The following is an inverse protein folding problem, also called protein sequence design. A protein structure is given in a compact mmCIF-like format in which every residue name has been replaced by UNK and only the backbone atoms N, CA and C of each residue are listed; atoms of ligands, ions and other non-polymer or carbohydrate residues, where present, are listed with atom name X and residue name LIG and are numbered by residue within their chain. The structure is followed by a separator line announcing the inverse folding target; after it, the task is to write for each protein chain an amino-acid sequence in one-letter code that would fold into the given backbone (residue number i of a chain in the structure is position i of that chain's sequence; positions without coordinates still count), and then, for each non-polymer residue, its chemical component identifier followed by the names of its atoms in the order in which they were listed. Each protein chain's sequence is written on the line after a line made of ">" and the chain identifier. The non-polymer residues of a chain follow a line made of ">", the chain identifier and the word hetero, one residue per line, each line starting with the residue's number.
data_IF_905275560741
#
_entry.id   IF_905275560741
#
_cell.length_a   1.000
_cell.length_b   1.000
_cell.length_c   1.000
_cell.angle_alpha   90.00
_cell.angle_beta   90.00
_cell.angle_gamma   90.00
#
_symmetry.space_group_name_H-M   'P 1'
#
loop_
_entity.id
_entity.type
_entity.pdbx_description
1 polymer ?
#
# COMPACT_ATOMS: atom_id res chain seq x y z
N UNK A 1 -17.10 -19.26 -14.02
CA UNK A 1 -17.78 -20.96 -14.22
C UNK A 1 -17.22 -21.69 -13.49
N UNK A 2 -15.88 -21.90 -13.58
CA UNK A 2 -15.28 -22.71 -13.36
C UNK A 2 -15.58 -23.46 -11.58
N UNK A 3 -15.69 -22.74 -10.47
CA UNK A 3 -16.16 -22.87 -9.32
C UNK A 3 -17.81 -23.55 -9.60
N UNK A 4 -18.42 -22.87 -9.77
CA UNK A 4 -19.96 -23.65 -10.23
C UNK A 4 -20.26 -24.95 -10.61
N UNK A 5 -19.23 -25.46 -11.56
CA UNK A 5 -19.07 -26.60 -12.59
C UNK A 5 -18.11 -27.67 -11.10
N UNK A 6 -17.37 -27.11 -10.45
CA UNK A 6 -16.41 -28.02 -10.09
C UNK A 6 -17.66 -28.33 -8.56
N UNK A 7 -18.17 -27.28 -7.90
CA UNK A 7 -19.27 -27.60 -7.20
C UNK A 7 -20.51 -29.13 -7.90
N UNK A 8 -20.53 -29.02 -8.61
CA UNK A 8 -21.84 -29.09 -9.24
C UNK A 8 -20.96 -31.26 -9.85
N UNK A 9 -20.05 -31.05 -10.02
CA UNK A 9 -19.37 -32.65 -9.82
C UNK A 9 -19.06 -33.41 -8.92
N UNK A 10 -18.68 -32.14 -7.53
CA UNK A 10 -18.51 -32.54 -5.92
C UNK A 10 -20.06 -33.03 -5.79
N UNK A 11 -21.03 -32.86 -5.87
CA UNK A 11 -22.81 -32.98 -5.82
C UNK A 11 -22.31 -34.18 -6.48
N UNK A 12 -22.33 -34.82 -7.75
CA UNK A 12 -22.40 -35.69 -8.54
C UNK A 12 -21.48 -36.87 -7.82
N UNK A 13 -20.42 -37.12 -7.60
CA UNK A 13 -19.63 -37.72 -7.06
C UNK A 13 -19.69 -37.90 -5.75
N UNK A 14 -20.81 -37.16 -4.53
CA UNK A 14 -20.68 -37.58 -3.08
C UNK A 14 -22.11 -37.78 -3.16
N UNK A 15 -23.69 -37.73 -3.78
CA UNK A 15 -24.86 -38.25 -3.82
C UNK A 15 -24.96 -38.86 -4.80
N UNK A 16 -24.90 -39.27 -5.71
CA UNK A 16 -25.46 -39.93 -6.71
C UNK A 16 -26.63 -39.24 -7.80
N UNK A 17 -26.62 -37.60 -7.13
CA UNK A 17 -27.45 -36.54 -7.84
C UNK A 17 -26.97 -36.96 -9.77
N UNK A 18 -28.34 -36.11 -9.97
CA UNK A 18 -28.55 -36.36 -11.85
C UNK A 18 -28.27 -34.37 -11.95
N UNK A 19 -27.64 -34.15 -13.15
CA UNK A 19 -28.02 -33.04 -13.95
C UNK A 19 -29.04 -32.47 -14.17
N UNK A 20 -29.75 -31.92 -14.15
CA UNK A 20 -30.56 -31.43 -15.33
C UNK A 20 -30.35 -30.47 -16.27
N UNK A 21 -30.98 -29.10 -15.87
CA UNK A 21 -30.64 -27.99 -17.22
C UNK A 21 -30.01 -26.89 -16.26
N UNK A 22 -29.00 -26.18 -16.73
CA UNK A 22 -28.17 -25.24 -16.76
C UNK A 22 -28.66 -23.55 -17.34
N UNK A 23 -28.45 -22.86 -16.21
CA UNK A 23 -29.02 -21.47 -16.67
C UNK A 23 -27.85 -20.35 -16.24
N UNK A 24 -27.74 -19.93 -17.52
CA UNK A 24 -26.44 -18.65 -17.39
C UNK A 24 -26.68 -17.37 -17.69
N UNK A 25 -26.28 -16.60 -17.06
CA UNK A 25 -26.93 -14.67 -17.23
C UNK A 25 -25.20 -14.55 -16.84
N UNK A 26 -24.92 -13.64 -18.34
CA UNK A 26 -23.53 -13.05 -17.93
C UNK A 26 -23.55 -11.53 -18.36
N UNK A 27 -23.13 -10.41 -17.40
CA UNK A 27 -23.28 -9.40 -17.80
C UNK A 27 -22.13 -8.93 -18.59
N UNK A 28 -22.03 -7.79 -19.76
CA UNK A 28 -20.72 -7.68 -20.65
C UNK A 28 -19.34 -7.51 -19.59
N UNK A 29 -18.32 -8.45 -19.92
CA UNK A 29 -17.11 -8.10 -19.28
C UNK A 29 -16.43 -7.05 -19.81
N UNK A 30 -15.85 -5.72 -19.40
CA UNK A 30 -15.07 -4.95 -20.10
C UNK A 30 -13.37 -5.77 -20.07
N UNK A 31 -13.41 -5.16 -21.36
CA UNK A 31 -12.45 -6.24 -21.47
C UNK A 31 -10.73 -5.08 -20.30
N UNK A 32 -10.04 -5.95 -19.92
CA UNK A 32 -9.45 -5.44 -18.89
C UNK A 32 -8.29 -4.48 -19.45
N UNK A 33 -7.97 -3.20 -19.25
CA UNK A 33 -6.99 -2.76 -19.70
C UNK A 33 -5.73 -3.02 -19.23
N UNK A 34 -5.06 -2.61 -20.09
CA UNK A 34 -3.55 -3.15 -19.77
C UNK A 34 -2.62 -2.06 -19.20
N UNK A 35 -2.02 -2.35 -18.15
CA UNK A 35 -1.28 -1.52 -16.81
C UNK A 35 -0.64 -1.63 -17.78
N UNK A 36 -0.02 0.19 -17.83
CA UNK A 36 1.71 0.34 -18.20
C UNK A 36 2.24 0.29 -16.66
N UNK A 37 3.72 -0.27 -16.54
CA UNK A 37 4.39 -0.35 -16.14
C UNK A 37 5.46 0.29 -16.30
N UNK A 38 6.69 1.45 -16.02
CA UNK A 38 7.46 1.93 -16.59
C UNK A 38 8.78 1.55 -15.36
N UNK A 39 9.50 1.48 -16.29
CA UNK A 39 11.18 1.07 -15.25
C UNK A 39 11.46 2.25 -14.45
N UNK A 40 11.53 3.48 -15.08
CA UNK A 40 12.03 4.41 -14.16
C UNK A 40 10.95 4.77 -13.26
N UNK A 41 9.76 4.48 -12.86
CA UNK A 41 8.51 4.51 -11.97
C UNK A 41 9.08 3.60 -11.09
N UNK A 42 9.03 2.51 -11.73
CA UNK A 42 9.24 1.17 -10.46
C UNK A 42 10.86 1.82 -9.45
N UNK A 43 12.08 2.12 -10.58
CA UNK A 43 12.99 2.33 -10.04
C UNK A 43 12.90 3.41 -8.81
N UNK A 44 12.54 4.46 -9.77
CA UNK A 44 12.00 5.87 -8.75
C UNK A 44 11.41 5.65 -7.10
N UNK A 45 10.93 4.91 -7.10
CA UNK A 45 9.45 4.08 -6.17
C UNK A 45 9.87 3.45 -5.42
N UNK A 46 11.21 2.16 -5.78
CA UNK A 46 11.25 1.64 -4.67
C UNK A 46 12.71 1.74 -4.16
N UNK A 47 13.60 2.85 -5.18
CA UNK A 47 15.41 2.56 -4.97
C UNK A 47 16.05 1.48 -5.39
N UNK A 48 17.12 1.52 -5.19
CA UNK A 48 18.32 0.50 -5.06
C UNK A 48 17.68 -0.69 -4.42
N UNK A 49 18.64 -2.14 -4.69
CA UNK A 49 18.66 -2.74 -4.41
C UNK A 49 19.88 -3.02 -2.71
N UNK A 50 19.65 -3.55 -1.76
CA UNK A 50 20.94 -3.81 -1.06
C UNK A 50 21.71 -5.05 -1.16
N UNK A 51 22.36 -5.27 -1.81
CA UNK A 51 23.39 -6.76 -1.85
C UNK A 51 24.63 -6.50 -1.40
N UNK A 52 24.41 -6.03 -0.10
CA UNK A 52 25.64 -6.19 1.08
C UNK A 52 27.19 -5.85 0.45
N UNK A 53 27.97 -6.28 0.91
CA UNK A 53 29.43 -6.43 0.49
C UNK A 53 29.32 -5.67 -1.19
N UNK A 54 28.37 -5.91 -2.15
CA UNK A 54 28.61 -5.82 -3.27
C UNK A 54 28.00 -4.43 -3.86
N UNK A 55 27.90 -3.68 -2.52
CA UNK A 55 27.00 -2.54 -2.97
C UNK A 55 25.43 -2.58 -3.63
N UNK A 56 25.01 -1.76 -4.16
CA UNK A 56 23.87 -1.23 -4.75
C UNK A 56 23.70 -1.59 -6.08
N UNK A 57 22.61 -2.47 -6.26
CA UNK A 57 21.87 -2.89 -7.22
C UNK A 57 20.87 -2.76 -7.93
N UNK A 58 20.23 -3.04 -9.51
CA UNK A 58 18.91 -2.77 -9.77
C UNK A 58 18.08 -4.28 -9.52
N UNK A 59 17.01 -4.09 -9.83
CA UNK A 59 15.93 -5.40 -10.04
C UNK A 59 16.45 -4.93 -12.04
N UNK A 60 16.95 -6.48 -12.56
CA UNK A 60 16.98 -6.80 -13.44
C UNK A 60 15.75 -6.97 -14.54
N UNK A 61 15.97 -6.61 -15.95
CA UNK A 61 14.60 -6.65 -16.60
C UNK A 61 13.56 -8.15 -16.81
N UNK A 62 14.36 -9.00 -16.56
CA UNK A 62 13.69 -10.36 -16.98
C UNK A 62 13.53 -10.88 -15.28
N UNK A 63 14.06 -10.23 -14.47
CA UNK A 63 13.50 -10.75 -13.06
C UNK A 63 11.71 -9.91 -12.94
N UNK A 64 11.70 -8.94 -13.06
CA UNK A 64 10.34 -7.97 -13.32
C UNK A 64 9.54 -8.70 -13.92
N UNK A 65 9.74 -9.05 -15.55
CA UNK A 65 8.91 -10.24 -16.18
C UNK A 65 8.68 -11.83 -15.90
N UNK A 66 9.77 -12.07 -14.95
CA UNK A 66 8.98 -13.08 -14.59
C UNK A 66 8.27 -12.87 -12.82
N UNK A 67 8.37 -12.13 -12.56
CA UNK A 67 7.53 -12.08 -10.79
C UNK A 67 5.88 -11.77 -11.69
N UNK A 68 6.06 -11.30 -12.43
CA UNK A 68 4.93 -10.51 -13.48
C UNK A 68 3.95 -11.67 -13.81
N UNK A 69 5.05 -12.52 -14.60
CA UNK A 69 3.97 -14.19 -15.31
C UNK A 69 3.84 -15.16 -13.83
N UNK A 70 4.71 -15.33 -12.79
CA UNK A 70 4.29 -15.92 -11.77
C UNK A 70 3.07 -15.67 -11.15
N UNK A 71 2.58 -14.09 -10.83
CA UNK A 71 1.26 -13.71 -10.94
C UNK A 71 -0.12 -13.79 -11.64
N UNK A 72 0.45 -14.16 -12.64
CA UNK A 72 -0.50 -14.91 -13.79
C UNK A 72 -0.48 -13.89 -14.87
N UNK A 73 0.01 -12.91 -14.98
CA UNK A 73 -0.25 -11.60 -16.14
C UNK A 73 0.53 -12.30 -16.81
N UNK A 74 0.17 -11.23 -17.87
CA UNK A 74 0.94 -11.29 -19.11
C UNK A 74 1.50 -10.16 -19.86
N UNK A 75 3.04 -10.10 -20.04
CA UNK A 75 3.55 -9.16 -20.38
C UNK A 75 3.85 -9.12 -21.47
N UNK A 76 4.17 -7.45 -22.42
CA UNK A 76 4.68 -7.28 -23.53
C UNK A 76 5.55 -6.49 -23.21
N UNK A 77 6.95 -6.55 -23.06
CA UNK A 77 8.32 -5.31 -23.17
C UNK A 77 8.08 -4.48 -24.33
N UNK A 78 7.81 -3.03 -24.26
CA UNK A 78 8.92 -1.88 -25.56
C UNK A 78 9.87 -1.60 -24.97
N UNK A 79 10.50 -1.00 -25.41
CA UNK A 79 11.91 -0.48 -25.35
C UNK A 79 13.22 -1.35 -25.54
N UNK A 80 14.09 -1.16 -24.77
CA UNK A 80 15.58 -1.56 -24.78
C UNK A 80 15.78 -2.22 -23.20
N UNK A 81 16.12 -3.50 -22.91
CA UNK A 81 15.95 -4.12 -21.77
C UNK A 81 17.40 -3.54 -20.95
N UNK A 82 16.78 -3.11 -19.81
CA UNK A 82 17.60 -2.38 -18.74
C UNK A 82 18.08 -0.76 -19.36
N UNK A 83 16.90 0.03 -19.74
CA UNK A 83 16.79 1.32 -20.06
C UNK A 83 15.66 1.84 -19.34
N UNK A 84 16.01 3.55 -19.23
CA UNK A 84 15.12 4.41 -18.57
C UNK A 84 13.72 4.43 -18.84
N UNK A 85 13.40 4.36 -20.00
CA UNK A 85 12.50 4.11 -21.37
C UNK A 85 12.02 2.40 -21.33
N UNK A 86 12.17 1.58 -20.68
CA UNK A 86 11.81 0.50 -20.84
C UNK A 86 10.67 0.10 -20.11
N UNK A 87 9.27 -0.42 -20.59
CA UNK A 87 8.23 -0.21 -20.53
C UNK A 87 7.60 -0.89 -20.60
N UNK A 88 6.75 -2.26 -19.78
CA UNK A 88 5.74 -3.28 -19.71
C UNK A 88 4.31 -3.09 -19.84
N UNK A 89 3.64 -3.64 -21.01
CA UNK A 89 2.34 -3.64 -20.90
C UNK A 89 1.88 -4.90 -20.20
N UNK A 90 1.28 -4.55 -18.78
CA UNK A 90 0.63 -5.99 -18.13
C UNK A 90 -0.65 -6.13 -18.37
N UNK A 91 -0.96 -7.37 -19.20
CA UNK A 91 -2.52 -8.05 -18.70
C UNK A 91 -2.49 -8.45 -17.89
N UNK A 92 -3.73 -8.17 -16.85
CA UNK A 92 -4.07 -8.06 -15.26
C UNK A 92 -5.13 -10.09 -15.68
N UNK A 93 -4.55 -10.59 -15.24
CA UNK A 93 -5.74 -12.14 -14.87
C UNK A 93 -7.11 -11.45 -14.35
N UNK A 94 -8.38 -11.90 -14.82
CA UNK A 94 -9.14 -11.63 -13.92
C UNK A 94 -9.48 -11.49 -12.51
N UNK A 95 -9.09 -12.88 -11.51
CA UNK A 95 -9.23 -12.95 -10.52
C UNK A 95 -8.03 -11.80 -9.60
N UNK A 96 -7.59 -11.08 -10.26
CA UNK A 96 -6.51 -10.03 -10.10
C UNK A 96 -6.92 -8.45 -10.28
N UNK A 97 -7.91 -8.65 -10.88
CA UNK A 97 -8.62 -7.38 -11.29
C UNK A 97 -9.30 -6.50 -10.13
N UNK A 98 -9.52 -6.68 -8.91
CA UNK A 98 -10.11 -6.12 -8.27
C UNK A 98 -8.93 -5.34 -6.91
N UNK A 99 -7.47 -5.73 -6.96
CA UNK A 99 -6.91 -5.57 -6.71
C UNK A 99 -5.51 -4.37 -7.53
N UNK A 100 -5.14 -5.13 -9.07
CA UNK A 100 -4.44 -4.80 -9.66
C UNK A 100 -4.92 -3.67 -10.86
N UNK A 101 -5.35 -2.41 -10.14
CA UNK A 101 -5.92 -1.36 -11.70
C UNK A 101 -4.54 -0.18 -12.18
N UNK A 102 -3.29 -0.31 -11.32
CA UNK A 102 -2.62 1.47 -11.23
C UNK A 102 -1.58 0.25 -11.66
N UNK A 103 -0.88 1.12 -12.35
CA UNK A 103 1.21 0.85 -12.05
C UNK A 103 1.36 0.77 -10.95
N UNK A 104 1.28 1.32 -9.51
CA UNK A 104 1.74 1.60 -8.75
C UNK A 104 1.13 0.09 -7.90
N UNK A 105 0.25 -0.70 -7.76
CA UNK A 105 0.00 -1.75 -7.46
C UNK A 105 0.64 -3.03 -8.02
N UNK A 106 1.02 -2.87 -9.12
CA UNK A 106 2.37 -3.86 -9.78
C UNK A 106 3.33 -3.50 -9.52
N UNK A 107 3.82 -2.03 -9.02
CA UNK A 107 4.94 -1.60 -8.33
C UNK A 107 5.13 -2.89 -6.86
N UNK A 108 4.00 -2.66 -6.32
CA UNK A 108 3.98 -2.89 -4.89
C UNK A 108 4.47 -4.84 -5.10
N UNK A 109 3.57 -5.41 -5.88
CA UNK A 109 3.73 -6.94 -5.57
C UNK A 109 5.17 -7.23 -6.31
N UNK A 110 6.14 -6.62 -7.21
CA UNK A 110 7.28 -6.67 -7.56
C UNK A 110 8.30 -6.68 -6.00
N UNK A 111 7.90 -5.46 -5.86
CA UNK A 111 8.53 -5.05 -4.04
C UNK A 111 8.26 -6.19 -3.43
N UNK A 112 6.71 -6.97 -3.20
CA UNK A 112 6.65 -7.83 -2.62
C UNK A 112 7.48 -8.89 -2.26
N UNK A 113 7.48 -9.34 -4.05
CA UNK A 113 7.98 -10.85 -4.33
C UNK A 113 9.42 -10.85 -4.31
N UNK A 114 10.04 -9.49 -4.48
CA UNK A 114 11.78 -9.49 -4.53
C UNK A 114 11.47 -9.52 -2.82
N UNK A 115 11.14 -8.80 -2.02
CA UNK A 115 11.16 -8.70 -0.73
C UNK A 115 11.56 -7.41 -0.19
N UNK A 116 10.78 -6.85 0.48
CA UNK A 116 11.17 -5.50 0.94
C UNK A 116 12.41 -5.19 2.05
N UNK A 117 13.13 -6.18 2.92
CA UNK A 117 14.33 -6.29 3.62
C UNK A 117 15.49 -6.09 2.33
N UNK A 118 15.16 -6.48 1.01
CA UNK A 118 16.57 -6.27 -0.09
C UNK A 118 16.69 -4.55 -0.13
N UNK A 119 15.23 -4.17 -0.28
CA UNK A 119 15.60 -2.52 -0.73
C UNK A 119 16.74 -2.08 0.01
N UNK A 120 17.42 -0.58 -0.21
CA UNK A 120 17.93 0.34 0.36
C UNK A 120 17.01 1.12 1.54
N UNK A 121 17.34 1.29 2.82
CA UNK A 121 16.94 2.23 3.89
C UNK A 121 17.43 3.53 3.62
N UNK A 122 16.80 4.33 2.54
CA UNK A 122 17.97 5.76 2.36
C UNK A 122 16.48 6.65 3.04
N UNK A 123 17.16 8.12 3.64
CA UNK A 123 16.64 9.03 3.98
C UNK A 123 16.75 10.22 2.75
N UNK A 124 15.54 10.82 2.25
CA UNK A 124 15.82 11.62 1.09
C UNK A 124 16.76 12.93 1.75
N UNK A 125 17.49 13.20 0.61
CA UNK A 125 18.68 13.99 0.38
C UNK A 125 17.89 15.66 -0.03
N UNK A 126 18.51 16.76 0.66
CA UNK A 126 19.31 17.20 2.01
C UNK A 126 18.29 16.94 2.59
N UNK A 127 19.22 15.83 4.09
CA UNK A 127 18.58 16.07 5.15
C UNK A 127 18.50 17.60 5.82
N UNK A 128 17.70 18.44 6.03
CA UNK A 128 17.61 19.30 6.80
C UNK A 128 17.46 18.98 8.32
N UNK A 129 18.18 19.71 9.57
CA UNK A 129 17.78 19.63 10.83
C UNK A 129 16.56 20.25 11.39
N UNK A 130 15.68 19.65 11.48
CA UNK A 130 14.46 20.70 12.08
C UNK A 130 14.25 21.14 13.44
N UNK A 131 13.66 22.46 14.02
CA UNK A 131 13.25 23.03 14.97
C UNK A 131 12.60 23.00 15.55
N UNK A 132 12.37 22.82 17.04
CA UNK A 132 11.49 23.30 17.52
C UNK A 132 10.70 25.08 17.68
N UNK A 133 9.71 25.05 17.24
CA UNK A 133 9.26 26.37 17.48
C UNK A 133 9.38 27.12 18.45
N UNK A 134 9.48 28.70 18.42
CA UNK A 134 9.51 29.47 20.23
C UNK A 134 8.10 28.97 21.26
N UNK A 135 7.27 28.51 20.63
CA UNK A 135 5.79 28.24 21.30
C UNK A 135 6.03 26.42 21.38
N UNK A 136 6.40 25.47 20.83
CA UNK A 136 7.25 24.56 21.41
C UNK A 136 8.08 24.07 22.89
N UNK A 137 9.10 25.68 22.21
CA UNK A 137 10.29 25.48 23.22
C UNK A 137 9.80 25.90 24.96
N UNK A 138 8.68 27.16 25.19
CA UNK A 138 7.80 27.17 25.55
C UNK A 138 7.28 26.18 26.27
N UNK A 139 6.21 25.08 25.82
CA UNK A 139 5.55 24.61 26.44
C UNK A 139 6.38 23.68 27.18
N UNK A 140 7.17 23.18 26.50
CA UNK A 140 8.83 21.85 27.57
C UNK A 140 9.12 22.34 28.35
N UNK A 141 9.41 23.89 28.21
CA UNK A 141 9.80 24.52 29.79
C UNK A 141 8.80 24.49 30.96
N UNK A 142 7.25 24.62 30.56
CA UNK A 142 6.47 25.03 31.10
C UNK A 142 6.02 23.73 31.49
N UNK A 143 5.93 22.49 31.12
CA UNK A 143 5.82 21.70 31.01
C UNK A 143 6.65 20.84 32.72
N UNK A 144 7.99 21.07 31.79
CA UNK A 144 9.16 20.68 32.95
C UNK A 144 9.02 21.71 34.18
N UNK A 145 9.11 22.57 34.53
CA UNK A 145 8.53 23.47 35.44
C UNK A 145 7.20 22.74 36.39
N UNK A 146 6.28 22.76 36.10
CA UNK A 146 5.08 22.48 36.26
C UNK A 146 5.43 20.65 37.04
N UNK A 147 5.96 19.86 36.70
CA UNK A 147 6.71 18.69 37.13
C UNK A 147 7.27 18.69 38.39
N UNK A 148 8.32 19.93 38.09
CA UNK A 148 9.41 20.12 38.95
C UNK A 148 8.53 21.08 40.44
N UNK A 149 7.13 20.84 40.20
CA UNK A 149 6.77 21.61 41.41
C UNK A 149 5.61 20.14 42.05
N UNK A 150 6.08 19.62 41.49
CA UNK A 150 5.44 17.98 41.65
C UNK A 150 3.54 17.61 41.06
N UNK A 151 3.22 18.58 39.91
CA UNK A 151 2.03 18.34 39.27
C UNK A 151 2.54 17.07 37.97
N UNK A 152 1.10 16.55 38.19
CA UNK A 152 1.03 15.04 37.31
C UNK A 152 0.47 15.72 35.99
N UNK A 153 0.86 15.59 34.68
CA UNK A 153 0.63 15.56 33.56
C UNK A 153 -0.57 14.73 33.47
N UNK A 154 -1.77 14.48 32.78
CA UNK A 154 -3.00 13.90 32.65
C UNK A 154 -3.50 14.72 31.43
N UNK A 155 -3.37 13.53 30.29
CA UNK A 155 -4.22 13.35 29.07
C UNK A 155 -5.73 12.93 29.09
N UNK A 156 -6.66 13.88 29.23
CA UNK A 156 -8.28 13.51 29.00
C UNK A 156 -8.82 13.36 27.21
N UNK A 157 -9.84 12.95 27.65
CA UNK A 157 -10.69 12.92 26.23
C UNK A 157 -10.95 14.05 25.97
N UNK A 158 -10.90 14.49 24.84
CA UNK A 158 -11.36 15.71 23.81
C UNK A 158 -12.45 15.68 23.88
N UNK A 159 -13.59 14.50 23.87
CA UNK A 159 -14.94 14.65 23.89
C UNK A 159 -15.79 14.70 25.30
N UNK A 160 -16.14 15.30 26.36
CA UNK A 160 -17.02 14.97 27.54
C UNK A 160 -19.05 15.16 27.04
N UNK A 161 -19.47 15.10 27.97
CA UNK A 161 -21.03 15.11 28.11
C UNK A 161 -20.86 16.58 27.71
N UNK A 162 -22.17 16.85 27.10
CA UNK A 162 -22.11 18.03 27.13
C UNK A 162 -22.91 19.09 28.55
N UNK A 163 -23.29 18.32 29.25
CA UNK A 163 -23.30 18.91 30.55
C UNK A 163 -22.21 19.36 31.08
N UNK A 164 -20.68 18.57 31.03
CA UNK A 164 -19.73 18.60 31.46
C UNK A 164 -18.75 19.91 30.43
N UNK A 165 -18.97 19.79 29.58
CA UNK A 165 -18.97 21.17 28.43
C UNK A 165 -19.22 22.33 28.85
N UNK A 166 -20.75 22.15 29.22
CA UNK A 166 -21.19 23.59 29.50
C UNK A 166 -20.86 24.21 30.83
N UNK A 167 -20.45 23.21 31.72
CA UNK A 167 -19.91 23.60 33.11
C UNK A 167 -18.27 24.39 32.68
N UNK A 168 -17.73 23.92 31.98
CA UNK A 168 -16.03 24.10 31.95
C UNK A 168 -15.96 25.77 30.85
N UNK A 169 -16.99 25.58 30.07
CA UNK A 169 -17.06 26.60 28.66
C UNK A 169 -17.71 28.01 29.19
N UNK A 170 -18.06 27.95 30.56
CA UNK A 170 -18.06 29.38 30.76
C UNK A 170 -17.66 30.87 30.60
N UNK A 171 -17.86 31.49 29.38
CA UNK A 171 -16.88 32.71 29.70
C UNK A 171 -17.25 33.89 30.20
N UNK A 172 -18.12 33.47 31.45
CA UNK A 172 -18.60 34.99 32.42
C UNK A 172 -17.70 34.43 33.37
N UNK A 173 -17.15 33.66 33.67
CA UNK A 173 -16.41 33.44 35.32
C UNK A 173 -14.99 33.76 34.99
N UNK A 174 -14.58 34.18 34.24
CA UNK A 174 -13.15 34.70 34.04
C UNK A 174 -12.91 36.47 34.39
N UNK A 175 -13.38 36.90 35.31
CA UNK A 175 -13.39 38.43 35.38
C UNK A 175 -11.97 38.15 36.46
N UNK A 176 -11.36 38.50 35.99
CA UNK A 176 -9.72 39.24 36.34
C UNK A 176 -10.00 40.19 36.98
#
# INVERSE_FOLDING_TARGET
>A
MAAANRAVDLLLQLTGASIGNRWLIETDQTANELIQLRRLALERLLGPLDNGEAGYGEIESQEVVNILERLGCSVNSEGEQQSEDEIWHVNVPPSRSGDLKREVDLIEEVARLVGYDRFCSHLPDPVEPGGLSAKEQLLRRLCFALRCAGLQELMHLSLVSKDLNAGINNKDQIAL
#
